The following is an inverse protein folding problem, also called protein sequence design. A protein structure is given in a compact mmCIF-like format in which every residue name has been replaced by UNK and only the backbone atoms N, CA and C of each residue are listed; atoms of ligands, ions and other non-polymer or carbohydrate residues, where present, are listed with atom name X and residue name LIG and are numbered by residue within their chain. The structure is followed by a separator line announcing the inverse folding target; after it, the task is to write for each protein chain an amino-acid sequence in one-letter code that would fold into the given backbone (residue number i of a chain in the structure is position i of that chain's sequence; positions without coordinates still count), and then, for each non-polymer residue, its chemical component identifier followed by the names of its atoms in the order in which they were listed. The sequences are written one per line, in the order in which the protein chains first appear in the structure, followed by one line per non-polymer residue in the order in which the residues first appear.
data_IF_498846952023
#
_entry.id   IF_498846952023
#
_cell.length_a   1.000
_cell.length_b   1.000
_cell.length_c   1.000
_cell.angle_alpha   90.00
_cell.angle_beta   90.00
_cell.angle_gamma   90.00
#
_symmetry.space_group_name_H-M   'P 1'
#
loop_
_entity.id
_entity.type
_entity.pdbx_description
1 polymer ?
#
# COMPACT_ATOMS: atom_id res chain seq x y z
N UNK A 1 28.87 -41.47 26.47
CA UNK A 1 28.79 -40.23 27.07
C UNK A 1 28.45 -40.91 29.03
N UNK A 2 28.89 -40.35 29.66
CA UNK A 2 28.09 -41.00 31.24
C UNK A 2 26.89 -40.51 31.63
N UNK A 3 26.53 -41.16 32.54
CA UNK A 3 25.89 -40.73 32.74
C UNK A 3 25.03 -39.34 33.38
N UNK A 4 26.35 -38.53 34.41
CA UNK A 4 26.43 -37.41 34.49
C UNK A 4 26.75 -36.11 33.47
N UNK A 5 27.22 -36.57 32.57
CA UNK A 5 27.05 -35.96 30.94
C UNK A 5 25.69 -35.66 30.88
N UNK A 6 25.01 -36.53 30.61
CA UNK A 6 23.46 -36.44 29.87
C UNK A 6 22.77 -35.93 30.70
N UNK A 7 22.78 -36.05 32.19
CA UNK A 7 22.29 -35.10 33.25
C UNK A 7 22.22 -33.37 33.11
N UNK A 8 23.78 -33.03 32.86
CA UNK A 8 23.83 -31.97 32.48
C UNK A 8 23.25 -31.47 31.21
N UNK A 9 24.07 -31.76 30.21
CA UNK A 9 23.46 -32.02 28.93
C UNK A 9 21.80 -31.15 28.95
N UNK A 10 20.67 -32.03 29.63
CA UNK A 10 19.66 -31.72 29.90
C UNK A 10 19.14 -30.58 30.40
N UNK A 11 19.96 -30.18 31.56
CA UNK A 11 19.65 -29.51 32.65
C UNK A 11 20.18 -27.86 31.14
N UNK A 12 20.68 -27.67 30.42
CA UNK A 12 21.48 -26.90 29.66
C UNK A 12 20.87 -26.32 28.72
N UNK A 13 20.14 -27.63 27.65
CA UNK A 13 18.90 -27.53 26.69
C UNK A 13 18.08 -26.72 27.61
N UNK A 14 17.27 -27.14 28.59
CA UNK A 14 16.17 -26.89 29.28
C UNK A 14 16.16 -25.22 29.46
N UNK A 15 17.32 -24.80 30.26
CA UNK A 15 17.55 -23.47 31.00
C UNK A 15 17.84 -22.74 29.51
N UNK A 16 18.12 -23.16 28.30
CA UNK A 16 19.02 -22.18 27.47
C UNK A 16 16.90 -21.95 26.39
N UNK A 17 16.50 -23.36 26.51
CA UNK A 17 15.21 -23.04 26.01
C UNK A 17 13.91 -22.24 26.79
N UNK A 18 14.74 -22.20 28.39
CA UNK A 18 13.61 -20.84 29.16
C UNK A 18 13.82 -19.56 28.59
N UNK A 19 15.48 -19.35 28.58
CA UNK A 19 16.08 -17.86 28.12
C UNK A 19 15.69 -17.16 26.81
N UNK A 20 15.61 -18.58 25.54
CA UNK A 20 14.80 -18.18 24.58
C UNK A 20 13.50 -18.00 24.93
N UNK A 21 12.00 -18.54 25.12
CA UNK A 21 11.33 -18.14 25.70
C UNK A 21 10.97 -16.97 26.47
N UNK A 22 11.36 -17.09 27.57
CA UNK A 22 11.72 -15.51 27.72
C UNK A 22 12.04 -14.37 27.21
N UNK A 23 12.79 -13.99 26.71
CA UNK A 23 13.14 -13.45 25.33
C UNK A 23 12.17 -13.07 24.49
N UNK A 24 11.81 -14.46 23.52
CA UNK A 24 10.84 -14.38 23.11
C UNK A 24 9.41 -13.30 23.72
N UNK A 25 8.77 -13.56 24.72
CA UNK A 25 8.02 -12.54 25.91
C UNK A 25 8.39 -11.40 26.05
N UNK A 26 9.65 -10.86 26.23
CA UNK A 26 9.91 -9.93 25.86
C UNK A 26 9.94 -9.04 25.22
N UNK A 27 10.03 -9.27 23.83
CA UNK A 27 9.99 -8.69 22.68
C UNK A 27 8.81 -8.43 22.26
N UNK A 28 7.69 -9.43 22.68
CA UNK A 28 6.55 -9.19 22.18
C UNK A 28 5.42 -8.20 23.63
N UNK A 29 6.17 -8.19 24.77
CA UNK A 29 5.50 -7.38 25.62
C UNK A 29 5.93 -6.51 25.97
N UNK A 30 7.43 -6.13 25.94
CA UNK A 30 7.77 -4.90 25.88
C UNK A 30 7.84 -3.32 25.00
N UNK A 31 7.40 -2.33 25.55
CA UNK A 31 7.11 -1.47 24.90
C UNK A 31 8.27 -0.93 23.92
N UNK A 32 9.00 -0.75 24.46
CA UNK A 32 10.69 0.45 23.96
C UNK A 32 11.44 -0.82 23.32
N UNK A 33 12.05 -0.31 22.12
CA UNK A 33 13.07 -0.56 21.45
C UNK A 33 14.10 -1.34 22.68
N UNK A 34 14.57 -0.44 22.98
CA UNK A 34 15.62 -0.85 23.63
C UNK A 34 15.57 -1.95 24.60
N UNK A 35 14.40 -1.89 25.13
CA UNK A 35 13.70 -3.75 26.16
C UNK A 35 13.70 -4.14 25.48
N UNK A 36 13.06 -4.51 24.15
CA UNK A 36 12.39 -5.88 22.97
C UNK A 36 14.47 -5.93 22.76
N UNK A 37 14.97 -4.90 22.72
CA UNK A 37 16.78 -5.32 22.21
C UNK A 37 17.22 -6.07 23.49
N UNK A 38 16.93 -5.41 24.22
CA UNK A 38 18.00 -6.43 25.86
C UNK A 38 16.95 -7.40 26.41
N UNK A 39 15.70 -7.94 26.01
CA UNK A 39 15.21 -9.15 26.01
C UNK A 39 15.27 -10.05 24.77
N UNK A 40 15.47 -9.77 23.71
CA UNK A 40 16.17 -10.53 22.15
C UNK A 40 17.60 -11.17 22.53
N UNK A 41 18.33 -10.32 23.65
CA UNK A 41 20.28 -10.23 23.50
C UNK A 41 20.23 -11.66 24.09
N UNK A 42 19.32 -12.00 24.93
CA UNK A 42 19.24 -12.70 25.91
C UNK A 42 19.19 -14.38 25.46
N UNK A 43 17.81 -14.13 24.69
CA UNK A 43 17.97 -15.37 23.61
C UNK A 43 19.44 -15.85 22.67
N UNK A 44 20.27 -14.43 21.92
CA UNK A 44 21.44 -15.34 21.43
C UNK A 44 22.47 -15.56 22.60
N UNK A 45 22.53 -15.15 23.20
CA UNK A 45 23.94 -14.98 24.54
C UNK A 45 23.50 -16.06 25.26
N UNK A 46 22.54 -16.17 25.93
CA UNK A 46 22.28 -17.01 27.13
C UNK A 46 21.63 -18.22 26.52
N UNK A 47 20.80 -18.00 25.83
CA UNK A 47 19.46 -19.27 25.28
C UNK A 47 20.52 -20.06 24.56
N UNK A 48 20.98 -19.56 23.36
CA UNK A 48 22.14 -19.84 22.46
C UNK A 48 23.38 -20.83 23.10
N UNK A 49 23.70 -20.27 23.55
CA UNK A 49 25.02 -20.78 24.32
C UNK A 49 24.76 -21.96 25.30
N UNK A 50 23.58 -22.36 26.32
CA UNK A 50 23.05 -22.72 26.56
C UNK A 50 22.73 -23.98 26.13
N UNK A 51 21.86 -24.06 24.82
CA UNK A 51 21.73 -25.04 24.05
C UNK A 51 22.62 -25.73 23.07
N UNK A 52 23.55 -25.20 22.56
CA UNK A 52 24.50 -25.41 21.81
C UNK A 52 25.05 -25.76 23.27
N UNK A 53 25.88 -25.39 23.96
CA UNK A 53 26.75 -26.06 25.04
C UNK A 53 25.74 -27.57 25.56
N UNK A 54 24.98 -27.18 25.84
CA UNK A 54 23.84 -28.92 26.15
C UNK A 54 24.30 -30.18 25.50
N UNK A 55 24.27 -29.43 23.31
CA UNK A 55 24.29 -29.95 22.22
C UNK A 55 25.45 -30.28 22.46
N UNK A 56 26.83 -30.11 22.72
CA UNK A 56 28.33 -29.96 22.56
C UNK A 56 28.46 -31.16 23.17
N UNK A 57 27.75 -31.05 24.57
CA UNK A 57 28.02 -32.44 25.42
C UNK A 57 27.39 -33.59 25.10
N UNK A 58 25.84 -33.47 24.29
CA UNK A 58 25.32 -34.37 23.33
C UNK A 58 26.20 -35.64 22.18
N UNK A 59 26.88 -34.55 21.52
CA UNK A 59 27.60 -34.59 20.31
C UNK A 59 29.00 -35.62 20.68
N UNK A 60 29.80 -36.04 20.11
CA UNK A 60 30.63 -35.88 19.54
C UNK A 60 31.58 -36.01 18.11
N UNK A 61 33.06 -35.68 18.21
CA UNK A 61 33.51 -35.60 17.01
C UNK A 61 33.35 -34.15 16.52
N UNK A 62 32.80 -34.00 15.08
CA UNK A 62 32.71 -32.76 13.83
C UNK A 62 31.28 -32.29 14.32
N UNK A 63 30.39 -32.55 15.61
CA UNK A 63 28.80 -31.71 15.77
C UNK A 63 29.71 -30.85 16.87
N UNK A 64 30.61 -31.39 18.22
CA UNK A 64 31.11 -30.38 19.38
C UNK A 64 31.77 -29.38 18.58
N UNK A 65 32.59 -29.75 17.35
CA UNK A 65 33.34 -28.67 16.65
C UNK A 65 32.34 -27.47 16.06
N UNK A 66 31.44 -27.52 15.47
CA UNK A 66 30.50 -26.97 14.78
C UNK A 66 30.14 -26.10 15.72
N UNK A 67 29.48 -26.74 16.46
CA UNK A 67 28.58 -26.16 18.25
C UNK A 67 29.58 -25.28 19.07
N UNK A 68 30.81 -25.17 18.83
CA UNK A 68 31.68 -24.32 19.57
C UNK A 68 32.05 -23.12 18.55
N UNK A 69 32.17 -23.07 17.36
CA UNK A 69 32.48 -22.06 16.26
C UNK A 69 30.98 -21.53 16.08
N UNK A 70 30.04 -21.79 16.42
CA UNK A 70 28.51 -21.31 16.52
C UNK A 70 28.51 -20.50 17.93
N UNK A 71 28.92 -21.07 18.66
CA UNK A 71 29.03 -19.96 20.15
C UNK A 71 29.93 -18.76 20.07
N UNK A 72 31.47 -19.23 19.46
CA UNK A 72 32.39 -18.23 19.32
C UNK A 72 31.50 -17.02 18.36
N UNK A 73 31.14 -17.45 16.98
CA UNK A 73 30.49 -16.21 16.44
C UNK A 73 29.46 -15.46 16.48
N UNK A 74 28.58 -16.44 17.22
CA UNK A 74 27.13 -15.61 18.22
C UNK A 74 27.57 -14.68 19.03
N UNK A 75 28.88 -15.01 20.16
CA UNK A 75 29.78 -14.22 21.15
C UNK A 75 30.32 -13.06 20.19
N UNK A 76 30.75 -12.63 19.03
CA UNK A 76 31.43 -11.97 18.07
C UNK A 76 29.99 -10.90 17.58
N UNK A 77 29.03 -11.56 17.00
CA UNK A 77 27.92 -10.90 16.43
C UNK A 77 27.37 -10.54 16.79
N UNK A 78 26.56 -10.74 18.29
CA UNK A 78 25.66 -10.63 18.59
C UNK A 78 25.82 -8.84 19.11
N UNK A 79 27.37 -9.03 20.01
CA UNK A 79 27.04 -7.33 20.81
C UNK A 79 27.68 -6.72 19.66
N UNK A 80 27.76 -6.76 18.32
CA UNK A 80 28.04 -5.73 16.70
C UNK A 80 27.07 -5.16 16.60
N UNK A 81 25.47 -6.13 16.82
CA UNK A 81 24.24 -6.43 16.24
C UNK A 81 23.61 -5.24 17.08
N UNK A 82 24.33 -5.69 18.57
CA UNK A 82 22.99 -4.43 19.43
C UNK A 82 24.07 -3.29 19.41
N UNK A 83 24.84 -2.83 19.14
CA UNK A 83 25.29 -2.02 19.42
C UNK A 83 24.81 -1.65 18.08
N UNK A 84 24.25 -1.78 16.95
CA UNK A 84 24.39 -0.98 15.80
C UNK A 84 22.81 -0.94 16.08
N UNK A 85 21.82 -1.95 16.48
CA UNK A 85 20.84 -1.63 16.63
C UNK A 85 19.56 -1.05 17.43
N UNK A 86 21.08 -0.72 19.08
CA UNK A 86 21.19 0.28 19.51
C UNK A 86 21.29 1.84 18.91
N UNK A 87 22.06 2.30 18.26
CA UNK A 87 22.88 3.15 17.61
C UNK A 87 21.09 3.67 16.99
N UNK A 88 20.55 2.66 16.02
CA UNK A 88 19.60 3.15 15.25
C UNK A 88 18.74 3.35 16.14
N UNK A 89 18.44 2.85 16.70
CA UNK A 89 16.81 3.18 17.76
C UNK A 89 17.02 4.69 18.46
N UNK A 90 18.21 4.67 19.14
CA UNK A 90 18.68 5.89 19.36
C UNK A 90 18.27 7.25 18.41
N UNK A 91 19.49 7.16 17.48
CA UNK A 91 19.58 8.13 16.32
C UNK A 91 18.24 8.38 15.96
N UNK A 92 17.18 7.69 15.36
CA UNK A 92 15.75 7.48 14.70
C UNK A 92 14.98 8.43 15.73
N UNK A 93 14.85 8.62 16.82
CA UNK A 93 13.82 9.45 17.22
C UNK A 93 12.79 8.66 17.97
N UNK A 94 13.15 7.72 18.26
CA UNK A 94 12.04 6.46 18.75
C UNK A 94 11.94 6.73 20.28
N UNK A 95 10.68 6.80 20.83
CA UNK A 95 10.66 6.84 22.07
C UNK A 95 10.97 6.46 23.20
N UNK A 96 11.79 6.90 24.27
CA UNK A 96 13.16 6.62 25.39
C UNK A 96 11.65 5.82 26.27
N UNK A 97 11.49 5.60 26.71
CA UNK A 97 9.94 5.72 27.55
C UNK A 97 10.69 5.12 28.83
N UNK A 98 11.89 4.92 29.46
CA UNK A 98 12.23 4.21 30.67
C UNK A 98 13.36 4.99 30.79
N UNK A 99 13.53 5.96 30.21
CA UNK A 99 15.19 6.79 30.35
C UNK A 99 14.75 8.28 30.85
N UNK A 100 14.54 7.95 32.76
CA UNK A 100 14.36 8.78 33.24
C UNK A 100 15.57 9.32 34.11
N UNK A 101 16.09 10.25 33.51
CA UNK A 101 17.21 10.62 33.78
C UNK A 101 18.22 11.36 32.84
N UNK A 102 19.60 11.67 33.22
CA UNK A 102 20.39 12.73 31.94
C UNK A 102 20.77 11.37 30.99
N UNK A 103 20.46 11.63 30.11
CA UNK A 103 20.73 11.05 28.57
C UNK A 103 21.76 11.28 28.53
N UNK A 104 23.29 10.29 28.76
CA UNK A 104 24.51 10.44 28.05
C UNK A 104 24.85 10.37 26.85
N UNK A 105 23.68 10.20 26.04
CA UNK A 105 24.08 10.18 24.54
C UNK A 105 23.67 11.49 24.02
N UNK A 106 23.45 12.06 24.58
CA UNK A 106 22.50 13.98 24.54
C UNK A 106 24.17 14.64 24.17
N UNK A 107 23.96 15.30 22.98
CA UNK A 107 25.17 15.98 22.43
C UNK A 107 26.48 15.20 21.92
N UNK A 108 26.17 14.24 22.21
CA UNK A 108 27.57 13.21 21.44
C UNK A 108 26.86 11.96 20.18
N UNK A 109 25.55 11.81 20.42
CA UNK A 109 24.98 11.31 18.90
C UNK A 109 23.97 12.45 19.12
N UNK A 110 23.52 12.84 17.23
CA UNK A 110 22.63 13.33 16.91
C UNK A 110 21.74 12.60 16.70
N UNK A 111 20.35 13.11 17.98
CA UNK A 111 18.86 12.25 17.60
C UNK A 111 18.15 13.02 16.98
N UNK A 112 17.43 12.65 16.38
CA UNK A 112 15.92 13.25 15.26
C UNK A 112 15.14 13.86 16.58
N UNK A 113 14.55 14.36 16.08
CA UNK A 113 13.36 15.29 16.99
C UNK A 113 12.02 14.55 16.99
N UNK A 114 12.04 14.09 16.66
CA UNK A 114 11.09 13.35 15.90
C UNK A 114 11.03 11.60 15.43
N UNK A 115 10.16 10.25 15.91
CA UNK A 115 10.48 9.05 15.78
C UNK A 115 10.18 8.95 14.31
N UNK A 116 11.25 8.03 13.68
CA UNK A 116 10.89 7.60 12.47
C UNK A 116 9.73 7.38 11.97
N UNK A 117 8.57 6.80 12.20
CA UNK A 117 7.44 6.28 12.55
C UNK A 117 6.87 8.16 11.97
N UNK A 118 7.32 9.09 12.53
CA UNK A 118 5.82 10.04 12.55
C UNK A 118 7.29 10.65 11.40
N UNK A 119 8.20 10.61 11.05
CA UNK A 119 8.94 11.16 9.84
C UNK A 119 8.97 10.35 8.97
N UNK A 120 8.30 9.47 8.56
CA UNK A 120 8.49 8.05 7.66
C UNK A 120 6.52 8.02 7.41
N UNK A 121 5.77 9.35 8.63
CA UNK A 121 4.21 9.40 8.51
C UNK A 121 4.76 10.70 7.21
N UNK A 122 5.66 10.85 6.28
CA UNK A 122 4.87 10.89 4.67
C UNK A 122 3.62 10.33 4.49
N UNK A 123 2.45 11.36 4.65
CA UNK A 123 1.54 11.00 4.11
C UNK A 123 0.67 9.94 4.74
N UNK A 124 0.62 9.98 6.40
CA UNK A 124 -1.06 9.42 7.03
C UNK A 124 -1.90 10.85 7.50
N UNK A 125 -2.18 11.15 7.01
CA UNK A 125 -2.75 12.97 7.48
C UNK A 125 -3.40 12.45 8.71
N UNK A 126 -2.97 12.82 9.91
CA UNK A 126 -3.51 13.11 11.01
C UNK A 126 -4.51 14.34 10.49
N UNK A 127 -6.24 14.65 10.84
CA UNK A 127 -6.76 15.72 10.57
C UNK A 127 -6.23 16.97 11.44
N UNK A 128 -5.45 17.90 10.65
CA UNK A 128 -5.47 18.93 11.38
C UNK A 128 -6.88 18.97 12.38
N UNK A 129 -6.50 19.84 13.25
CA UNK A 129 -7.90 20.03 14.15
C UNK A 129 -8.03 21.88 13.52
N UNK A 130 -7.90 21.95 12.32
CA UNK A 130 -8.89 22.97 12.19
C UNK A 130 -10.01 23.05 12.40
N UNK A 131 -9.99 23.66 13.70
CA UNK A 131 -10.74 24.12 14.22
C UNK A 131 -11.67 25.32 13.18
N UNK A 132 -12.55 25.42 12.76
CA UNK A 132 -13.51 26.04 12.18
C UNK A 132 -12.75 27.67 11.41
N UNK A 133 -12.05 27.43 10.76
CA UNK A 133 -10.78 28.28 9.95
C UNK A 133 -11.92 28.56 8.81
N UNK A 134 -12.24 29.64 8.14
CA UNK A 134 -12.83 29.89 7.70
C UNK A 134 -12.50 29.71 5.70
N UNK A 135 -13.53 28.91 5.42
CA UNK A 135 -13.32 28.42 4.10
C UNK A 135 -12.45 29.87 3.27
N UNK A 136 -11.45 29.45 3.03
CA UNK A 136 -10.79 29.72 2.08
C UNK A 136 -11.54 29.09 0.39
N UNK A 137 -11.84 29.81 -0.46
CA UNK A 137 -12.58 29.14 -1.98
C UNK A 137 -11.55 27.77 -2.00
N UNK A 138 -12.23 26.35 -1.98
CA UNK A 138 -10.84 25.69 -2.80
C UNK A 138 -11.55 25.77 -4.21
N UNK A 139 -9.91 25.75 -4.69
CA UNK A 139 -10.36 25.44 -6.34
C UNK A 139 -11.37 24.72 -6.48
N UNK A 140 -12.65 24.48 -7.12
CA UNK A 140 -13.25 23.70 -7.11
C UNK A 140 -12.75 22.35 -8.25
N UNK A 141 -12.73 21.30 -8.11
CA UNK A 141 -12.41 20.30 -8.86
C UNK A 141 -13.03 20.15 -9.91
N UNK A 142 -12.34 20.63 -11.07
CA UNK A 142 -12.63 20.64 -12.40
C UNK A 142 -13.07 19.39 -13.31
N UNK A 143 -14.53 19.87 -13.98
CA UNK A 143 -15.54 18.77 -14.47
C UNK A 143 -14.11 17.69 -15.49
N UNK A 144 -14.88 16.63 -15.54
CA UNK A 144 -13.75 15.64 -16.65
C UNK A 144 -13.74 16.18 -17.77
N UNK A 145 -12.32 16.55 -18.32
CA UNK A 145 -12.09 16.99 -19.66
C UNK A 145 -11.86 16.08 -20.11
N UNK A 146 -10.84 15.28 -20.38
CA UNK A 146 -11.00 13.71 -20.77
C UNK A 146 -11.24 12.54 -20.19
N UNK A 147 -11.75 11.14 -20.68
CA UNK A 147 -10.94 9.95 -20.23
C UNK A 147 -10.09 9.17 -20.51
N UNK A 148 -9.07 9.15 -19.61
CA UNK A 148 -7.83 8.79 -20.21
C UNK A 148 -8.04 7.04 -19.73
N UNK A 149 -7.37 6.14 -20.74
CA UNK A 149 -7.34 4.72 -20.19
C UNK A 149 -6.08 3.97 -20.19
N UNK A 150 -5.99 3.34 -19.68
CA UNK A 150 -4.31 2.30 -19.70
C UNK A 150 -4.73 1.18 -20.72
N UNK A 151 -4.63 0.83 -21.72
CA UNK A 151 -4.80 -0.59 -21.90
C UNK A 151 -3.59 -1.36 -21.55
N UNK A 152 -3.98 -2.30 -20.26
CA UNK A 152 -2.75 -3.88 -19.84
C UNK A 152 -3.81 -4.96 -19.78
N UNK A 153 -3.17 -5.87 -21.10
CA UNK A 153 -3.80 -6.95 -20.90
C UNK A 153 -3.19 -7.75 -19.85
N UNK A 154 -3.84 -8.66 -19.71
CA UNK A 154 -4.59 -9.84 -20.28
C UNK A 154 -5.68 -9.07 -20.75
N UNK A 155 -6.75 -8.65 -19.70
CA UNK A 155 -7.90 -8.02 -19.86
C UNK A 155 -8.28 -6.22 -19.91
N UNK A 156 -8.90 -6.29 -21.26
CA UNK A 156 -8.87 -4.72 -21.18
C UNK A 156 -10.33 -4.44 -21.41
N UNK A 157 -11.53 -5.37 -21.81
CA UNK A 157 -12.88 -5.10 -22.00
C UNK A 157 -13.52 -4.31 -20.74
N UNK A 158 -13.19 -4.60 -19.61
CA UNK A 158 -13.71 -3.87 -18.45
C UNK A 158 -13.68 -2.37 -18.13
N UNK A 159 -12.18 -2.30 -18.83
CA UNK A 159 -11.54 -0.87 -18.93
C UNK A 159 -11.99 0.18 -19.64
N UNK A 160 -12.04 -0.51 -21.17
CA UNK A 160 -12.42 0.16 -22.03
C UNK A 160 -14.03 0.42 -21.95
N UNK A 161 -14.75 -0.98 -21.73
CA UNK A 161 -16.60 0.09 -21.28
C UNK A 161 -16.38 0.51 -20.07
N UNK A 162 -16.22 0.82 -19.24
CA UNK A 162 -16.70 1.58 -18.46
C UNK A 162 -15.74 2.77 -18.92
N UNK A 163 -14.85 2.74 -19.39
CA UNK A 163 -14.18 4.52 -19.92
C UNK A 163 -15.62 4.74 -20.95
N UNK A 164 -16.10 4.04 -21.91
CA UNK A 164 -16.78 4.63 -22.51
C UNK A 164 -18.35 5.04 -22.36
N UNK A 165 -18.57 4.23 -20.99
CA UNK A 165 -19.97 4.68 -20.22
C UNK A 165 -19.82 5.88 -19.20
N UNK A 166 -18.29 6.35 -18.84
CA UNK A 166 -18.19 7.48 -18.35
C UNK A 166 -18.08 8.41 -18.91
N UNK A 167 -17.58 8.27 -20.35
CA UNK A 167 -17.41 9.03 -21.71
C UNK A 167 -18.34 9.61 -22.33
N UNK A 168 -19.82 8.64 -22.54
CA UNK A 168 -20.64 9.07 -23.07
C UNK A 168 -21.83 9.51 -22.34
N UNK A 169 -21.67 9.20 -20.89
CA UNK A 169 -22.07 10.24 -20.17
C UNK A 169 -21.47 11.70 -19.93
N UNK A 170 -20.57 12.13 -20.17
CA UNK A 170 -19.66 13.42 -19.71
C UNK A 170 -19.70 14.05 -21.33
N UNK A 171 -19.63 13.23 -22.28
CA UNK A 171 -19.51 13.68 -23.30
C UNK A 171 -18.35 14.34 -23.87
N UNK A 172 -17.47 13.78 -23.01
CA UNK A 172 -16.04 14.15 -23.39
C UNK A 172 -15.22 13.42 -24.58
N UNK A 173 -13.76 13.63 -24.91
CA UNK A 173 -12.64 12.85 -25.77
C UNK A 173 -12.21 11.59 -24.73
N UNK A 174 -12.02 10.60 -25.48
CA UNK A 174 -11.48 9.41 -24.98
C UNK A 174 -9.89 9.04 -25.53
N UNK A 175 -9.28 9.07 -24.61
CA UNK A 175 -7.43 9.04 -24.69
C UNK A 175 -7.07 7.23 -24.20
N UNK A 176 -6.84 6.62 -25.38
CA UNK A 176 -6.41 5.13 -24.78
C UNK A 176 -5.09 5.15 -25.38
N UNK A 177 -3.84 4.47 -23.82
CA UNK A 177 -2.62 4.64 -24.03
C UNK A 177 -2.23 2.94 -23.58
N UNK A 178 -1.89 2.46 -24.62
CA UNK A 178 -0.89 1.14 -24.36
C UNK A 178 0.53 1.34 -24.47
N UNK A 179 1.29 1.05 -22.89
CA UNK A 179 2.98 1.48 -22.94
C UNK A 179 3.64 -0.13 -22.50
N UNK A 180 4.39 -0.18 -23.60
CA UNK A 180 5.08 -1.26 -23.14
C UNK A 180 6.60 -1.11 -22.16
N UNK A 181 6.30 -1.44 -20.59
CA UNK A 181 7.94 -1.29 -19.74
C UNK A 181 8.84 -1.55 -20.18
N UNK A 182 10.10 -0.70 -20.72
CA UNK A 182 11.34 -0.96 -21.42
C UNK A 182 12.59 -1.58 -19.99
N UNK A 183 11.98 -1.14 -18.73
CA UNK A 183 12.99 -1.34 -17.33
C UNK A 183 12.13 -3.02 -17.33
N UNK A 184 11.30 -3.40 -17.67
CA UNK A 184 10.74 -4.84 -17.41
C UNK A 184 11.77 -5.62 -18.80
N UNK A 185 11.31 -5.22 -19.84
CA UNK A 185 12.22 -5.56 -21.16
C UNK A 185 13.29 -5.81 -20.79
N UNK A 186 14.14 -5.15 -20.24
CA UNK A 186 16.13 -4.94 -20.05
C UNK A 186 15.95 -6.01 -18.70
N UNK A 187 15.44 -6.10 -18.09
CA UNK A 187 15.41 -7.49 -16.57
C UNK A 187 15.37 -8.67 -17.57
N UNK A 188 14.83 -9.04 -18.37
CA UNK A 188 14.42 -10.28 -18.81
C UNK A 188 16.09 -11.14 -19.54
N UNK A 189 16.21 -12.49 -19.24
CA UNK A 189 17.11 -13.17 -20.25
C UNK A 189 17.11 -12.91 -21.74
N UNK A 190 15.96 -13.11 -22.29
CA UNK A 190 15.80 -12.84 -23.80
C UNK A 190 14.65 -11.91 -24.13
N UNK A 191 15.37 -10.65 -24.01
CA UNK A 191 14.62 -9.43 -24.55
C UNK A 191 13.87 -9.52 -25.56
N UNK A 192 13.97 -9.96 -26.82
CA UNK A 192 14.06 -9.75 -28.09
C UNK A 192 12.75 -10.71 -28.08
N UNK A 193 12.75 -11.81 -27.59
CA UNK A 193 11.78 -12.85 -27.54
C UNK A 193 10.19 -12.04 -26.51
N UNK A 194 10.77 -11.86 -25.33
CA UNK A 194 9.99 -11.11 -24.82
C UNK A 194 9.28 -10.02 -25.10
N UNK A 195 9.93 -9.04 -25.80
CA UNK A 195 9.76 -7.71 -26.65
C UNK A 195 8.18 -8.54 -27.27
N UNK A 196 8.63 -9.30 -28.43
CA UNK A 196 7.46 -9.65 -29.48
C UNK A 196 6.09 -10.42 -28.84
N UNK A 197 6.55 -11.28 -27.70
CA UNK A 197 5.50 -11.86 -26.86
C UNK A 197 4.22 -10.76 -26.30
N UNK A 198 5.27 -9.68 -25.99
CA UNK A 198 4.42 -8.33 -25.29
C UNK A 198 3.78 -7.73 -26.55
N UNK A 199 4.42 -7.12 -27.33
CA UNK A 199 3.74 -6.87 -28.89
C UNK A 199 2.66 -7.59 -29.25
N UNK A 200 2.68 -8.87 -29.33
CA UNK A 200 1.30 -9.75 -29.73
C UNK A 200 0.06 -9.28 -29.01
N UNK A 201 0.27 -9.43 -27.65
CA UNK A 201 -0.27 -9.67 -26.57
C UNK A 201 -1.15 -7.69 -26.29
N UNK A 202 -0.13 -6.91 -26.77
CA UNK A 202 -0.41 -5.77 -27.14
C UNK A 202 -1.59 -5.27 -27.86
N UNK A 203 -1.37 -6.17 -29.14
CA UNK A 203 -1.86 -5.78 -30.28
C UNK A 203 -3.22 -6.67 -30.22
N UNK A 204 -3.00 -7.64 -29.79
CA UNK A 204 -4.82 -8.14 -29.22
C UNK A 204 -5.47 -7.41 -28.78
N UNK A 205 -5.09 -6.51 -27.09
CA UNK A 205 -5.76 -6.10 -26.71
C UNK A 205 -5.95 -4.62 -27.38
N UNK A 206 -5.49 -3.83 -28.46
CA UNK A 206 -5.75 -2.68 -29.18
C UNK A 206 -6.46 -3.61 -30.17
N UNK A 207 -6.93 -4.52 -30.94
CA UNK A 207 -8.02 -5.45 -31.57
C UNK A 207 -9.35 -5.46 -30.76
N UNK A 208 -9.16 -5.76 -29.46
CA UNK A 208 -10.42 -6.02 -28.82
C UNK A 208 -10.59 -4.75 -28.01
N UNK A 209 -10.02 -3.47 -28.11
CA UNK A 209 -10.49 -2.29 -27.89
C UNK A 209 -11.41 -1.75 -28.92
N UNK A 210 -11.07 -2.07 -30.24
CA UNK A 210 -11.36 -1.35 -31.40
C UNK A 210 -12.36 -2.18 -31.32
N UNK A 211 -12.94 -3.12 -31.26
CA UNK A 211 -14.10 -3.88 -31.42
C UNK A 211 -14.95 -3.67 -30.80
N UNK A 212 -14.89 -3.36 -29.80
CA UNK A 212 -15.53 -2.61 -28.46
C UNK A 212 -16.03 -1.19 -28.78
N UNK A 213 -15.72 -0.43 -29.60
CA UNK A 213 -15.72 1.16 -29.75
C UNK A 213 -16.88 1.16 -30.37
N UNK A 214 -18.09 2.34 -30.60
CA UNK A 214 -18.88 2.31 -31.24
C UNK A 214 -18.38 3.20 -32.90
N UNK A 215 -18.60 2.51 -33.92
CA UNK A 215 -19.18 3.02 -35.18
C UNK A 215 -18.81 4.25 -35.69
N UNK A 216 -19.34 4.71 -35.08
CA UNK A 216 -19.28 6.49 -35.35
C UNK A 216 -17.96 7.09 -34.92
N UNK A 217 -17.22 7.97 -35.07
CA UNK A 217 -15.88 8.58 -35.13
C UNK A 217 -15.90 9.68 -33.91
N UNK A 218 -16.11 8.71 -32.65
CA UNK A 218 -16.24 9.65 -31.44
C UNK A 218 -14.75 10.45 -31.27
N UNK A 219 -14.49 11.58 -30.65
CA UNK A 219 -13.06 11.75 -30.19
C UNK A 219 -12.13 10.77 -29.89
N UNK A 220 -11.90 9.73 -30.20
CA UNK A 220 -10.43 8.73 -29.61
C UNK A 220 -9.67 8.62 -30.32
N UNK A 221 -8.39 8.78 -29.34
CA UNK A 221 -7.32 8.52 -29.65
C UNK A 221 -6.85 7.01 -29.15
N UNK A 222 -5.64 6.99 -30.00
CA UNK A 222 -4.97 5.39 -29.29
C UNK A 222 -3.80 5.75 -29.81
N UNK A 223 -3.12 5.51 -28.61
CA UNK A 223 -1.51 5.75 -28.66
C UNK A 223 -0.93 4.46 -27.96
N UNK A 224 0.32 3.94 -28.99
CA UNK A 224 1.37 3.04 -28.44
C UNK A 224 2.47 3.57 -28.55
N UNK A 225 3.36 2.92 -26.94
CA UNK A 225 4.49 3.50 -26.60
C UNK A 225 5.52 2.91 -26.05
N UNK A 226 6.85 2.96 -26.03
CA UNK A 226 7.26 1.72 -25.52
C UNK A 226 8.61 2.81 -24.51
N UNK A 227 8.38 2.80 -23.46
CA UNK A 227 9.25 3.81 -21.98
C UNK A 227 8.53 3.47 -20.64
N UNK A 228 8.74 3.97 -19.96
CA UNK A 228 8.81 4.12 -18.85
C UNK A 228 7.23 4.19 -18.07
N UNK A 229 6.09 4.01 -18.25
CA UNK A 229 4.71 3.50 -18.22
C UNK A 229 4.33 5.20 -16.87
N UNK A 230 5.40 5.46 -15.99
CA UNK A 230 5.10 6.43 -14.62
C UNK A 230 4.89 7.72 -15.32
N UNK A 231 5.55 7.79 -16.47
CA UNK A 231 5.59 9.25 -17.38
C UNK A 231 4.95 9.02 -18.94
N UNK A 232 4.29 8.23 -19.44
CA UNK A 232 4.01 8.57 -20.32
C UNK A 232 2.05 8.32 -20.63
N UNK A 233 1.86 7.40 -19.22
CA UNK A 233 0.25 7.07 -18.96
C UNK A 233 -0.33 8.42 -18.37
N UNK A 234 -0.01 8.63 -16.94
CA UNK A 234 -0.49 10.17 -16.43
C UNK A 234 -0.41 11.15 -17.12
N UNK A 235 -1.43 12.33 -17.36
CA UNK A 235 -1.49 13.63 -17.64
C UNK A 235 -1.53 14.46 -16.74
N UNK A 236 -0.37 15.24 -16.27
CA UNK A 236 0.40 16.30 -15.57
C UNK A 236 0.11 17.53 -15.33
N UNK A 237 -0.56 18.10 -16.33
CA UNK A 237 -0.53 19.28 -16.63
C UNK A 237 -2.37 19.54 -16.39
N UNK A 238 -3.18 18.55 -16.42
CA UNK A 238 -4.82 18.76 -16.82
C UNK A 238 -5.29 18.14 -15.57
N UNK A 239 -5.54 18.71 -14.53
CA UNK A 239 -6.76 18.39 -13.56
C UNK A 239 -8.01 17.48 -13.81
N UNK A 240 -8.70 18.02 -14.86
CA UNK A 240 -9.87 17.49 -15.09
C UNK A 240 -9.84 15.86 -16.10
N UNK A 241 -8.61 15.87 -16.19
CA UNK A 241 -8.12 14.34 -17.08
C UNK A 241 -8.56 13.04 -15.59
N UNK A 242 -9.43 12.75 -15.98
CA UNK A 242 -9.84 11.18 -15.58
C UNK A 242 -9.09 9.96 -15.66
N UNK A 243 -8.18 9.45 -15.20
CA UNK A 243 -7.55 8.45 -15.55
C UNK A 243 -8.24 7.28 -15.35
N UNK A 244 -8.61 6.14 -15.82
CA UNK A 244 -8.71 4.51 -15.47
C UNK A 244 -8.30 3.95 -15.38
N UNK A 245 -8.02 2.85 -14.90
CA UNK A 245 -6.54 1.90 -14.71
C UNK A 245 -7.35 0.42 -14.48
N UNK A 246 -7.14 -0.52 -14.79
CA UNK A 246 -7.64 -2.26 -14.14
C UNK A 246 -7.13 -2.11 -12.56
N UNK A 247 -7.58 -2.90 -11.79
CA UNK A 247 -6.59 -3.54 -10.64
C UNK A 247 -5.70 -4.01 -10.73
N UNK A 248 -5.44 -5.09 -11.41
CA UNK A 248 -4.06 -5.41 -11.41
C UNK A 248 -3.69 -5.54 -12.88
N UNK A 249 -2.51 -6.15 -12.94
CA UNK A 249 -1.64 -6.06 -14.12
C UNK A 249 -0.30 -5.36 -14.20
N UNK A 250 0.43 -5.31 -15.32
CA UNK A 250 1.66 -4.23 -15.28
C UNK A 250 1.79 -3.87 -16.99
N UNK A 251 2.41 -3.13 -17.49
CA UNK A 251 2.88 -3.17 -18.72
C UNK A 251 3.91 -3.88 -19.58
N UNK A 252 3.85 -5.37 -18.39
CA UNK A 252 4.20 -6.47 -19.16
C UNK A 252 3.26 -6.86 -20.37
N UNK A 253 2.00 -6.73 -20.40
CA UNK A 253 0.60 -7.60 -20.72
C UNK A 253 0.33 -8.73 -20.80
N UNK A 254 0.59 -9.66 -19.37
CA UNK A 254 0.66 -10.56 -19.13
C UNK A 254 1.17 -11.38 -19.34
N UNK A 255 3.02 -11.06 -19.53
CA UNK A 255 3.98 -11.82 -20.11
C UNK A 255 4.43 -12.31 -18.57
N UNK A 256 4.84 -13.47 -18.03
CA UNK A 256 5.26 -14.18 -16.75
C UNK A 256 6.83 -13.94 -16.77
N UNK A 257 7.69 -13.81 -16.17
CA UNK A 257 9.19 -14.02 -16.23
C UNK A 257 9.46 -15.33 -15.42
N UNK A 258 10.51 -16.37 -15.59
CA UNK A 258 10.83 -17.39 -15.21
C UNK A 258 11.58 -17.22 -13.79
N UNK A 259 11.56 -15.84 -13.75
CA UNK A 259 13.22 -15.69 -12.39
C UNK A 259 12.40 -14.48 -11.13
N UNK A 260 13.21 -14.36 -10.69
CA UNK A 260 12.53 -14.49 -8.61
C UNK A 260 11.58 -13.11 -8.82
N UNK A 261 10.63 -12.91 -8.25
CA UNK A 261 9.73 -12.63 -7.40
C UNK A 261 9.95 -11.21 -6.82
N UNK A 262 10.96 -10.26 -7.13
CA UNK A 262 11.60 -9.26 -6.79
C UNK A 262 11.26 -7.88 -7.32
N UNK A 263 11.07 -7.65 -8.60
CA UNK A 263 10.75 -6.65 -9.42
C UNK A 263 9.45 -6.69 -10.19
N UNK A 264 8.42 -7.50 -10.40
CA UNK A 264 7.13 -7.63 -10.67
C UNK A 264 6.41 -6.54 -9.36
N UNK A 265 6.58 -5.33 -9.29
CA UNK A 265 5.82 -4.41 -8.27
C UNK A 265 4.20 -4.18 -8.90
N UNK A 266 3.55 -4.64 -8.16
CA UNK A 266 2.07 -4.64 -7.89
C UNK A 266 1.24 -2.91 -7.32
N UNK A 267 2.48 -2.72 -6.62
CA UNK A 267 2.59 -1.16 -6.72
C UNK A 267 2.24 -0.03 -7.69
N UNK A 268 2.87 -0.84 -8.60
CA UNK A 268 3.36 0.51 -10.14
C UNK A 268 1.97 0.78 -10.68
N UNK A 269 1.06 0.40 -10.96
CA UNK A 269 -0.21 0.65 -10.89
C UNK A 269 -0.91 1.82 -9.74
N UNK A 270 -0.71 1.26 -8.77
CA UNK A 270 -1.35 2.48 -7.65
C UNK A 270 -0.07 3.40 -7.75
N UNK A 271 1.13 3.74 -7.91
CA UNK A 271 1.78 4.61 -7.93
C UNK A 271 1.12 5.58 -8.87
N UNK A 272 0.38 4.99 -10.28
CA UNK A 272 -0.14 5.85 -11.05
C UNK A 272 -1.00 6.94 -10.84
N UNK A 273 -1.45 6.88 -9.47
CA UNK A 273 -2.06 8.13 -8.51
C UNK A 273 -1.25 8.94 -8.45
N UNK A 274 -0.06 8.98 -7.95
CA UNK A 274 0.67 10.05 -7.67
C UNK A 274 1.50 10.70 -8.24
N UNK A 275 1.42 10.73 -9.83
CA UNK A 275 2.02 11.11 -11.28
C UNK A 275 0.85 11.75 -12.04
N UNK A 276 -0.74 11.57 -11.83
CA UNK A 276 -1.58 11.79 -12.35
C UNK A 276 -2.03 13.28 -11.85
N UNK A 277 -2.15 14.31 -12.26
CA UNK A 277 -2.90 15.59 -11.84
C UNK A 277 -4.68 14.90 -11.23
N UNK A 278 -5.72 14.80 -12.26
CA UNK A 278 -6.26 14.61 -11.86
C UNK A 278 -6.74 12.97 -11.05
N UNK A 279 -8.65 12.96 -11.06
CA UNK A 279 -8.71 11.92 -10.21
C UNK A 279 -8.10 10.33 -11.04
N UNK A 280 -7.77 9.14 -10.52
CA UNK A 280 -7.40 8.20 -10.52
C UNK A 280 -8.65 7.15 -10.36
N UNK A 281 -9.15 6.29 -11.22
CA UNK A 281 -10.52 5.44 -10.97
C UNK A 281 -9.59 3.84 -11.46
N UNK A 282 -9.27 3.09 -10.37
CA UNK A 282 -9.37 1.34 -10.37
C UNK A 282 -10.22 0.31 -10.50
N UNK A 283 -10.26 0.24 -11.63
CA UNK A 283 -11.48 -0.61 -11.59
C UNK A 283 -11.57 -1.91 -10.79
N UNK A 284 -13.13 -2.52 -10.24
CA UNK A 284 -13.36 -3.54 -9.60
C UNK A 284 -13.20 -5.00 -10.55
N UNK A 285 -12.76 -6.05 -9.98
CA UNK A 285 -13.74 -7.17 -10.33
C UNK A 285 -14.62 -7.90 -10.50
N UNK A 286 -16.10 -7.46 -9.86
CA UNK A 286 -17.11 -7.64 -9.70
C UNK A 286 -17.83 -6.28 -10.33
N UNK A 287 -19.20 -6.87 -11.32
CA UNK A 287 -20.06 -5.69 -11.50
C UNK A 287 -20.61 -4.75 -10.67
N UNK A 288 -20.81 -3.47 -11.32
CA UNK A 288 -21.75 -2.57 -10.23
C UNK A 288 -22.91 -3.11 -9.90
N UNK A 289 -23.38 -3.13 -8.53
CA UNK A 289 -24.87 -3.59 -8.38
C UNK A 289 -26.22 -2.18 -8.88
N UNK A 290 -27.12 -2.63 -9.23
CA UNK A 290 -28.45 -1.34 -9.97
C UNK A 290 -28.25 -0.42 -8.76
N UNK A 291 -28.22 -0.42 -7.55
CA UNK A 291 -27.24 0.33 -6.19
C UNK A 291 -25.92 0.00 -5.84
N UNK A 292 -25.14 0.72 -6.60
CA UNK A 292 -23.51 0.64 -6.30
C UNK A 292 -23.47 0.97 -4.50
N UNK A 293 -23.34 0.34 -3.70
CA UNK A 293 -22.46 0.96 -2.17
C UNK A 293 -21.14 1.56 -2.18
N UNK A 294 -20.74 2.79 -2.31
CA UNK A 294 -19.97 3.33 -1.92
C UNK A 294 -19.32 4.00 -1.04
N UNK A 295 -18.42 3.12 -0.91
CA UNK A 295 -17.87 3.78 0.97
C UNK A 295 -17.01 4.96 1.13
N UNK A 296 -16.95 5.89 1.72
CA UNK A 296 -16.39 7.10 1.85
C UNK A 296 -15.58 7.09 2.54
N UNK A 297 -13.89 6.40 2.45
CA UNK A 297 -13.18 7.14 3.07
C UNK A 297 -12.68 8.50 3.71
N UNK A 298 -13.27 9.03 4.61
CA UNK A 298 -13.17 10.44 5.04
C UNK A 298 -12.55 10.59 5.79
N UNK A 299 -11.24 11.08 5.47
CA UNK A 299 -9.93 11.84 6.16
C UNK A 299 -9.84 13.07 6.93
N UNK A 300 -10.87 13.42 7.31
CA UNK A 300 -11.52 14.99 7.39
C UNK A 300 -10.83 16.22 7.04
N UNK A 301 -9.97 15.91 5.37
CA UNK A 301 -10.12 17.09 4.46
C UNK A 301 -11.24 17.66 3.71
N UNK A 302 -11.10 18.58 3.37
CA UNK A 302 -12.60 19.34 2.35
C UNK A 302 -12.06 18.93 1.01
N UNK A 303 -11.05 18.00 0.08
CA UNK A 303 -10.70 17.56 -0.82
C UNK A 303 -11.36 16.40 -1.19
N UNK A 304 -11.90 15.69 0.07
CA UNK A 304 -13.00 14.53 0.11
C UNK A 304 -14.53 14.82 -0.01
N UNK A 305 -14.55 16.22 0.04
CA UNK A 305 -15.85 16.55 0.12
C UNK A 305 -16.24 16.85 -1.03
N UNK A 306 -15.29 18.10 -1.47
CA UNK A 306 -15.33 18.10 -3.31
C UNK A 306 -15.21 17.43 -4.48
N UNK A 307 -14.68 16.11 -3.91
CA UNK A 307 -13.98 14.90 -4.77
C UNK A 307 -15.64 14.06 -4.29
N UNK A 308 -15.76 13.89 -3.66
CA UNK A 308 -17.29 13.26 -3.55
C UNK A 308 -18.78 14.25 -4.26
N UNK A 309 -18.31 15.33 -4.24
CA UNK A 309 -19.52 15.64 -5.07
C UNK A 309 -18.96 16.21 -6.39
N UNK A 310 -17.61 16.02 -6.56
CA UNK A 310 -17.19 15.85 -8.08
C UNK A 310 -17.68 14.85 -8.58
N UNK A 311 -17.38 13.58 -8.06
CA UNK A 311 -17.98 12.02 -8.49
C UNK A 311 -19.36 11.86 -9.01
N UNK A 312 -20.38 12.27 -7.81
CA UNK A 312 -21.73 12.34 -8.09
C UNK A 312 -21.83 12.97 -9.33
N UNK A 313 -21.91 14.60 -9.80
CA UNK A 313 -21.64 15.44 -10.39
C UNK A 313 -21.21 14.40 -11.97
N UNK A 314 -20.61 14.30 -11.77
CA UNK A 314 -19.46 13.19 -12.88
C UNK A 314 -20.34 11.82 -13.23
N UNK A 315 -21.22 11.76 -12.25
CA UNK A 315 -22.54 10.27 -12.56
C UNK A 315 -21.34 9.04 -12.47
N UNK A 316 -20.22 8.93 -11.80
CA UNK A 316 -19.54 7.71 -11.92
C UNK A 316 -20.02 6.40 -11.45
N UNK A 317 -21.06 6.73 -10.75
CA UNK A 317 -21.92 5.74 -10.32
C UNK A 317 -23.50 6.18 -10.25
N UNK A 318 -24.29 5.19 -10.72
CA UNK A 318 -25.96 5.71 -11.22
C UNK A 318 -26.46 5.82 -9.60
N UNK A 319 -27.31 6.66 -9.47
CA UNK A 319 -28.46 6.38 -7.66
C UNK A 319 -27.18 5.85 -6.38
N UNK A 320 -26.20 6.19 -6.09
CA UNK A 320 -25.44 5.08 -5.37
C UNK A 320 -25.67 5.16 -4.01
N UNK A 321 -25.44 4.58 -3.31
CA UNK A 321 -25.75 4.55 -1.44
C UNK A 321 -24.44 4.66 -0.67
N UNK A 322 -23.97 6.01 -0.41
CA UNK A 322 -22.10 6.42 0.25
C UNK A 322 -23.03 5.72 1.97
N UNK A 323 -21.39 5.02 2.21
CA UNK A 323 -21.19 4.59 3.22
C UNK A 323 -20.52 5.27 3.98
N UNK A 324 -20.31 6.29 4.70
CA UNK A 324 -19.03 6.95 5.80
C UNK A 324 -18.22 5.90 6.15
N UNK A 325 -17.32 6.14 6.46
CA UNK A 325 -16.27 5.66 7.09
C UNK A 325 -14.87 6.47 6.91
N UNK A 326 -14.83 7.04 9.04
CA UNK A 326 -13.79 8.02 9.14
C UNK A 326 -13.83 8.78 10.73
N UNK A 327 -12.79 9.27 10.74
CA UNK A 327 -13.00 9.71 11.96
C UNK A 327 -14.02 10.95 12.17
N UNK A 328 -14.55 10.82 13.11
CA UNK A 328 -15.51 12.13 13.46
C UNK A 328 -16.95 11.88 12.31
N UNK A 329 -17.21 10.71 11.46
CA UNK A 329 -18.32 10.14 11.20
C UNK A 329 -19.85 10.82 11.29
N UNK A 330 -20.03 11.42 12.51
CA UNK A 330 -21.52 11.98 12.84
C UNK A 330 -21.42 13.74 12.26
N UNK A 331 -20.27 14.07 12.53
CA UNK A 331 -20.41 15.43 11.92
C UNK A 331 -20.36 15.80 11.12
N UNK A 332 -19.43 14.90 10.08
CA UNK A 332 -19.48 15.18 8.21
C UNK A 332 -20.59 14.04 7.56
N UNK A 333 -21.93 13.49 8.73
CA UNK A 333 -23.10 12.85 8.17
C UNK A 333 -23.44 14.48 7.20
N UNK A 334 -23.89 15.14 7.74
CA UNK A 334 -24.70 16.03 7.35
C UNK A 334 -24.12 16.35 6.17
N UNK A 335 -23.20 16.79 5.89
CA UNK A 335 -22.12 17.33 4.59
C UNK A 335 -22.95 16.26 3.69
N UNK A 336 -22.70 15.16 3.74
CA UNK A 336 -22.51 14.41 2.92
C UNK A 336 -23.71 13.80 2.61
N UNK A 337 -24.57 13.79 3.51
CA UNK A 337 -26.22 13.79 3.28
C UNK A 337 -26.49 15.35 2.66
N UNK A 338 -25.99 16.08 2.49
CA UNK A 338 -26.86 17.36 1.77
C UNK A 338 -26.17 17.25 0.12
N UNK A 339 -24.98 16.87 0.37
CA UNK A 339 -24.09 15.95 -1.18
C UNK A 339 -24.91 15.71 -1.84
N UNK A 340 -25.16 14.32 -1.19
CA UNK A 340 -26.21 12.66 -1.97
C UNK A 340 -27.13 13.37 -1.76
N UNK A 341 -28.19 14.29 -1.43
CA UNK A 341 -29.27 14.99 -1.48
C UNK A 341 -29.46 15.55 -3.05
N UNK A 342 -28.32 16.31 -3.39
CA UNK A 342 -28.30 17.10 -4.67
C UNK A 342 -28.19 16.43 -6.01
N UNK A 343 -27.67 14.85 -5.52
CA UNK A 343 -27.65 14.45 -6.60
C UNK A 343 -28.36 12.91 -6.89
N UNK A 344 -29.50 12.60 -5.95
CA UNK A 344 -29.85 11.86 -5.62
C UNK A 344 -29.25 10.69 -4.94
N UNK A 345 -28.51 10.61 -4.25
CA UNK A 345 -28.08 9.56 -3.96
C UNK A 345 -28.50 9.09 -2.39
N UNK A 346 -27.94 7.99 -2.02
CA UNK A 346 -29.07 7.80 -0.37
C UNK A 346 -27.81 7.19 0.56
N UNK A 347 -28.06 8.04 2.02
CA UNK A 347 -27.14 7.98 2.80
C UNK A 347 -27.69 6.79 4.07
N UNK A 348 -27.43 5.99 3.97
CA UNK A 348 -28.20 5.08 4.91
C UNK A 348 -27.97 5.30 6.57
N UNK A 349 -27.62 6.35 6.89
CA UNK A 349 -28.02 7.01 8.38
C UNK A 349 -27.19 6.58 9.71
N UNK A 350 -26.24 5.31 9.24
CA UNK A 350 -25.22 5.23 10.05
C UNK A 350 -23.74 5.46 9.29
N UNK A 351 -23.02 6.38 9.90
CA UNK A 351 -21.06 5.83 9.59
C UNK A 351 -20.96 5.26 10.43
N UNK A 352 -19.72 4.21 9.87
CA UNK A 352 -18.53 3.49 10.15
C UNK A 352 -17.51 4.36 10.89
N UNK A 353 -16.75 3.66 12.09
CA UNK A 353 -15.92 4.76 12.60
C UNK A 353 -14.70 3.89 11.98
N UNK A 354 -13.86 4.29 11.17
CA UNK A 354 -12.48 4.26 10.44
C UNK A 354 -11.84 3.26 12.11
N UNK A 355 -10.71 2.16 11.40
CA UNK A 355 -9.64 1.83 12.42
C UNK A 355 -8.47 2.46 12.19
N UNK A 356 -8.44 3.19 11.10
CA UNK A 356 -7.23 4.08 10.94
C UNK A 356 -7.17 4.06 9.54
N UNK A 357 -6.46 5.43 8.45
CA UNK A 357 -6.42 5.51 6.92
C UNK A 357 -7.47 5.28 6.18
N UNK A 358 -7.15 4.83 5.41
CA UNK A 358 -8.12 3.98 4.13
C UNK A 358 -8.36 2.51 4.31
N UNK A 359 -8.34 1.86 5.45
CA UNK A 359 -8.50 0.63 5.97
C UNK A 359 -10.06 0.65 6.36
N UNK A 360 -11.03 0.07 5.51
CA UNK A 360 -12.37 -0.41 5.69
C UNK A 360 -12.44 -1.25 7.13
N UNK A 361 -13.65 -1.42 7.87
CA UNK A 361 -14.25 -2.35 8.55
C UNK A 361 -14.56 -2.96 7.96
N UNK A 362 -14.71 -4.15 8.19
CA UNK A 362 -15.81 -5.36 7.71
C UNK A 362 -17.00 -5.10 7.05
N UNK A 363 -18.09 -4.45 7.93
CA UNK A 363 -19.27 -4.26 7.28
C UNK A 363 -18.96 -3.22 6.35
N UNK A 364 -17.70 -3.00 5.97
CA UNK A 364 -17.41 -1.85 4.66
C UNK A 364 -16.74 -2.97 3.90
N UNK A 365 -16.62 -4.23 3.88
CA UNK A 365 -15.71 -5.01 3.36
C UNK A 365 -16.31 -5.19 1.26
N UNK A 366 -17.86 -5.12 1.74
CA UNK A 366 -18.54 -5.92 0.72
C UNK A 366 -19.05 -4.46 -0.17
N UNK A 367 -18.00 -3.26 -0.30
CA UNK A 367 -18.81 -2.25 -0.56
C UNK A 367 -18.41 -2.35 -2.34
N UNK A 368 -19.03 -1.71 -2.82
CA UNK A 368 -19.26 -2.25 -5.04
C UNK A 368 -17.28 -1.14 -5.01
N UNK A 369 -17.54 -0.04 -4.52
CA UNK A 369 -16.71 0.94 -4.45
C UNK A 369 -15.98 1.50 -3.29
N UNK A 370 -14.92 2.64 -3.03
CA UNK A 370 -14.06 2.81 -2.18
C UNK A 370 -13.80 4.59 -3.15
N UNK A 371 -14.05 5.80 -2.17
CA UNK A 371 -13.92 7.21 -2.45
C UNK A 371 -12.74 7.40 -1.58
N UNK A 372 -11.93 7.76 -1.91
CA UNK A 372 -10.61 8.13 -1.07
C UNK A 372 -10.10 9.42 -1.79
N UNK A 373 -9.11 10.32 -0.63
CA UNK A 373 -8.15 11.39 -1.00
C UNK A 373 -6.91 10.78 -0.68
N UNK A 374 -6.40 9.60 -0.06
CA UNK A 374 -5.62 8.93 0.39
C UNK A 374 -5.00 7.71 -0.74
N UNK A 375 -3.58 7.50 -0.89
CA UNK A 375 -2.65 6.66 -1.19
C UNK A 375 -2.94 4.96 -0.02
N UNK A 376 -3.96 4.29 -0.69
CA UNK A 376 -3.57 3.32 0.36
C UNK A 376 -2.21 2.53 0.74
N UNK A 377 -1.79 2.77 2.16
CA UNK A 377 -0.68 2.28 2.16
C UNK A 377 -0.14 1.00 3.30
N UNK A 378 0.24 -0.05 3.35
CA UNK A 378 0.41 -0.81 4.29
C UNK A 378 0.52 -0.11 6.05
N UNK A 379 0.25 -1.32 6.93
CA UNK A 379 0.42 -0.86 8.16
C UNK A 379 1.59 -1.03 8.83
N UNK A 380 2.29 -1.67 8.66
CA UNK A 380 4.02 -2.33 8.86
C UNK A 380 5.10 -2.94 7.66
N UNK A 381 6.13 -2.28 8.10
CA UNK A 381 7.47 -2.64 7.03
C UNK A 381 7.13 -4.55 6.41
N UNK A 382 6.46 -5.40 6.84
CA UNK A 382 6.04 -6.76 6.13
C UNK A 382 5.77 -7.08 5.19
N UNK A 383 6.74 -6.61 4.21
CA UNK A 383 6.87 -7.11 2.84
C UNK A 383 6.76 -8.46 2.34
N UNK A 384 5.76 -9.27 2.18
CA UNK A 384 5.89 -10.40 1.30
C UNK A 384 4.93 -10.78 0.79
N UNK A 385 4.14 -10.54 -0.58
CA UNK A 385 2.71 -11.23 -0.88
C UNK A 385 1.73 -10.65 -1.09
N UNK A 386 0.76 -9.81 -0.25
CA UNK A 386 -0.19 -9.02 -0.58
C UNK A 386 -0.43 -7.96 -1.89
N UNK A 387 -1.46 -7.86 -2.15
CA UNK A 387 -2.04 -7.32 -3.01
C UNK A 387 -2.34 -5.68 -2.29
N UNK A 388 -1.91 -4.64 -3.75
CA UNK A 388 -2.50 -3.51 -2.50
C UNK A 388 -4.07 -2.99 -2.38
N UNK A 389 -5.20 -4.04 -2.82
CA UNK A 389 -6.57 -3.76 -2.61
C UNK A 389 -6.25 -4.83 -1.01
N UNK A 390 -6.04 -5.49 -0.84
CA UNK A 390 -5.90 -6.40 0.40
C UNK A 390 -5.62 -5.28 1.84
N UNK A 391 -5.11 -4.14 1.62
CA UNK A 391 -4.50 -2.71 2.54
C UNK A 391 -5.87 -2.22 2.54
N UNK A 392 -6.93 -2.32 1.80
CA UNK A 392 -8.04 -1.50 1.69
C UNK A 392 -8.95 -2.65 2.06
N UNK A 393 -9.31 -3.64 2.67
CA UNK A 393 -9.97 -4.77 2.96
C UNK A 393 -9.65 -5.79 2.38
N UNK A 394 -9.37 -7.00 3.19
CA UNK A 394 -8.84 -8.41 3.21
C UNK A 394 -10.06 -9.14 1.89
N UNK A 395 -9.19 -9.15 0.36
CA UNK A 395 -10.13 -10.15 -0.73
C UNK A 395 -10.65 -8.60 -1.26
N UNK A 396 -10.78 -7.56 -1.00
CA UNK A 396 -11.27 -6.60 -1.67
C UNK A 396 -11.40 -6.16 -3.18
N UNK A 397 -12.61 -6.56 -3.96
CA UNK A 397 -12.72 -6.96 -4.98
C UNK A 397 -13.50 -5.32 -6.20
N UNK A 398 -13.83 -4.31 -5.02
CA UNK A 398 -14.62 -2.83 -5.91
C UNK A 398 -13.82 -1.95 -6.75
N UNK A 399 -14.34 -1.05 -7.21
CA UNK A 399 -13.68 0.29 -7.75
C UNK A 399 -13.14 1.53 -6.34
N UNK A 400 -12.14 1.50 -7.27
CA UNK A 400 -11.34 2.49 -6.24
C UNK A 400 -10.85 3.94 -6.93
N UNK A 401 -11.39 4.87 -6.26
CA UNK A 401 -11.44 6.41 -6.75
C UNK A 401 -10.65 7.00 -6.06
N UNK A 402 -9.31 7.81 -6.55
CA UNK A 402 -8.28 8.50 -5.72
C UNK A 402 -8.53 9.70 -6.07
N UNK A 403 -9.18 10.56 -5.59
CA UNK A 403 -9.20 11.92 -5.55
C UNK A 403 -7.67 12.57 -5.27
N UNK A 404 -7.53 13.87 -6.37
CA UNK A 404 -6.15 14.19 -6.22
C UNK A 404 -6.13 15.49 -4.98
N UNK A 405 -5.07 15.63 -4.51
CA UNK A 405 -4.83 16.17 -3.03
C UNK A 405 -4.52 17.70 -3.69
N UNK A 406 -4.69 19.33 -3.38
CA UNK A 406 -4.29 20.64 -3.34
C UNK A 406 -2.62 20.54 -3.19
N UNK A 407 -1.93 20.73 -4.23
CA UNK A 407 -0.24 20.58 -3.58
C UNK A 407 0.30 19.66 -3.68
N UNK A 408 0.10 18.24 -4.97
CA UNK A 408 0.99 17.43 -5.20
C UNK A 408 1.97 18.18 -5.80
N UNK A 409 3.37 18.53 -5.37
CA UNK A 409 4.97 18.90 -6.14
C UNK A 409 4.94 18.08 -7.25
N UNK A 410 5.17 18.74 -8.33
CA UNK A 410 4.84 18.04 -9.79
C UNK A 410 6.34 17.48 -9.64
#
# INVERSE_FOLDING_TARGET
MSFLAQILSFILLLAGVGFIIAAAIGVLRFSDALQRMHASTKAGTLGAILVLGGTILALDGEGAIVGMMAIVFMLLTVPVAAHLLGRAAYVSGTPLRLVTGRNGLYGILERQGMPLEERTEFVAYAPASRAAAARAPLEAIEDISEVRLALIAPDVAPVVSRSLSIRARNNVPLKAIAVVDEAFLQATGDVQGTRAKVRENVARAIEETEALLPKRRSFFTLSYEEGNPMRLIPSRDDRGSLLVLPNQGWCHHGVELATPLATGRPEGLLRLADHHAGSVLYLGRRPLGERAVIAICDDGSDEIVDGVDWALRAGLWENPSLLLVGYGAPARMEVFAEIAGRHGAVVPGQGLVATRGTVLPDAAAKADALITAAIPRPKRVDWYGLFWHDTIASGWTGEVLIIPRSGKPG
#
